data_IF_490908733583
#
_entry.id   IF_490908733583
#
_cell.length_a   1.000
_cell.length_b   1.000
_cell.length_c   1.000
_cell.angle_alpha   90.00
_cell.angle_beta   90.00
_cell.angle_gamma   90.00
#
_symmetry.space_group_name_H-M   'P 1'
#
loop_
_entity.id
_entity.type
_entity.pdbx_description
1 polymer ?
#
# COMPACT_ATOMS: atom_id res chain seq x y z
N UNK A 1 31.56 5.23 16.02
CA UNK A 1 31.66 3.99 15.39
C UNK A 1 30.54 2.99 16.17
N UNK A 2 29.39 2.68 16.18
CA UNK A 2 28.21 2.42 16.84
C UNK A 2 29.06 0.53 17.03
N UNK A 3 29.35 0.36 18.84
CA UNK A 3 29.39 -1.17 19.23
C UNK A 3 28.50 -1.39 19.72
N UNK A 4 28.27 -3.26 18.80
CA UNK A 4 27.02 -3.84 19.78
C UNK A 4 27.25 -5.28 19.91
N UNK A 5 27.22 -5.30 21.39
CA UNK A 5 27.32 -6.79 21.61
C UNK A 5 26.45 -7.78 21.29
N UNK A 6 27.42 -8.97 21.05
CA UNK A 6 26.90 -9.97 20.94
C UNK A 6 26.43 -11.22 21.47
N UNK A 7 25.52 -11.46 21.88
CA UNK A 7 24.77 -12.61 23.34
C UNK A 7 24.76 -14.16 21.92
N UNK A 8 25.16 -15.62 22.90
CA UNK A 8 24.78 -16.65 22.85
C UNK A 8 22.80 -16.87 22.84
N UNK A 9 22.47 -17.77 22.61
CA UNK A 9 21.53 -18.32 22.98
C UNK A 9 21.10 -18.25 24.22
N UNK A 10 22.23 -18.33 25.06
CA UNK A 10 21.84 -18.64 26.36
C UNK A 10 21.69 -17.06 27.36
N UNK A 11 22.23 -16.32 26.36
CA UNK A 11 22.19 -14.66 26.87
C UNK A 11 23.08 -14.68 27.47
N UNK A 12 24.33 -15.05 27.06
CA UNK A 12 26.01 -14.84 27.45
C UNK A 12 26.63 -13.72 26.14
N UNK A 13 27.32 -12.69 26.73
CA UNK A 13 28.18 -12.04 25.74
C UNK A 13 29.07 -12.48 25.38
N UNK A 14 29.17 -12.70 24.24
CA UNK A 14 30.50 -13.52 23.04
C UNK A 14 31.68 -12.95 23.27
N UNK A 15 30.89 -11.70 21.90
CA UNK A 15 31.74 -10.47 21.44
C UNK A 15 31.16 -9.37 21.36
N UNK A 16 31.97 -8.26 20.67
CA UNK A 16 31.69 -6.97 20.29
C UNK A 16 31.86 -6.80 18.74
N UNK A 17 30.74 -6.42 18.32
CA UNK A 17 31.02 -6.06 16.50
C UNK A 17 30.99 -4.62 16.63
N UNK A 18 31.75 -4.16 15.70
CA UNK A 18 31.96 -2.67 15.07
C UNK A 18 30.51 -2.65 14.42
N UNK A 19 29.59 -2.06 14.03
CA UNK A 19 29.02 -1.34 12.87
C UNK A 19 29.23 0.14 12.05
N UNK A 20 29.51 -0.16 10.85
CA UNK A 20 30.01 0.81 9.73
C UNK A 20 29.07 1.90 9.93
N UNK A 21 29.70 3.33 10.35
CA UNK A 21 29.35 4.12 10.36
C UNK A 21 27.96 5.22 9.50
N UNK A 22 28.79 4.74 8.43
CA UNK A 22 28.16 4.92 6.73
C UNK A 22 26.85 4.49 6.72
N UNK A 23 26.64 3.48 6.97
CA UNK A 23 24.62 2.70 7.32
C UNK A 23 24.28 2.95 8.46
N UNK A 24 25.19 2.84 9.96
CA UNK A 24 24.41 2.66 11.60
C UNK A 24 24.39 3.97 11.72
N UNK A 25 25.50 5.14 11.62
CA UNK A 25 25.42 6.40 11.78
C UNK A 25 24.84 7.58 11.51
N UNK A 26 23.42 7.70 10.84
CA UNK A 26 22.73 8.29 10.28
C UNK A 26 21.27 8.65 11.37
N UNK A 27 21.30 10.31 10.89
CA UNK A 27 20.27 10.68 11.42
C UNK A 27 18.64 9.49 10.94
N UNK A 28 17.91 9.10 11.85
CA UNK A 28 17.22 8.56 11.04
C UNK A 28 15.83 9.37 10.35
N UNK A 29 15.44 9.38 9.82
CA UNK A 29 14.46 10.70 8.61
C UNK A 29 13.16 9.17 8.26
N UNK A 30 12.07 9.90 9.93
CA UNK A 30 10.80 9.05 9.38
C UNK A 30 9.79 9.27 8.68
N UNK A 31 9.75 10.59 7.94
CA UNK A 31 8.93 10.56 6.83
C UNK A 31 9.24 10.21 5.46
N UNK A 32 10.69 9.68 4.91
CA UNK A 32 10.98 9.23 4.06
C UNK A 32 10.69 7.54 3.93
N UNK A 33 11.02 7.52 5.76
CA UNK A 33 10.54 5.94 5.83
C UNK A 33 9.04 5.31 5.57
N UNK A 34 8.32 6.34 6.04
CA UNK A 34 6.73 6.63 5.86
C UNK A 34 6.43 6.35 4.43
N UNK A 35 7.07 7.12 3.62
CA UNK A 35 6.78 7.82 1.97
C UNK A 35 7.21 6.18 1.19
N UNK A 36 8.38 5.81 1.90
CA UNK A 36 9.16 3.96 1.07
C UNK A 36 7.86 3.12 1.49
N UNK A 37 7.74 3.18 2.53
CA UNK A 37 6.42 2.39 3.30
C UNK A 37 5.15 2.19 2.46
N UNK A 38 4.47 3.06 2.31
CA UNK A 38 2.77 3.73 1.81
C UNK A 38 3.74 3.08 0.32
N UNK A 39 4.89 3.99 0.00
CA UNK A 39 5.12 2.96 -1.76
C UNK A 39 4.72 1.48 -1.59
N UNK A 40 5.36 0.69 -1.07
CA UNK A 40 5.72 -0.69 -0.93
C UNK A 40 4.25 -1.06 -0.49
N UNK A 41 3.46 -0.59 0.23
CA UNK A 41 1.91 -1.46 0.20
C UNK A 41 1.21 -0.64 -1.04
N UNK A 42 1.75 0.15 -1.63
CA UNK A 42 0.71 0.67 -2.98
C UNK A 42 1.16 -0.33 -4.02
N UNK A 43 2.39 -0.61 -4.16
CA UNK A 43 2.63 -1.74 -5.24
C UNK A 43 2.69 -2.75 -5.16
N UNK A 44 2.14 -3.26 -4.06
CA UNK A 44 1.68 -4.69 -3.90
C UNK A 44 0.02 -4.62 -3.63
N UNK A 45 -0.66 -3.99 -4.28
CA UNK A 45 -1.98 -3.65 -4.40
C UNK A 45 -2.27 -4.61 -6.39
N UNK A 46 -2.98 -5.37 -6.03
CA UNK A 46 -2.97 -5.81 -7.35
C UNK A 46 -4.53 -4.64 -8.59
N UNK A 47 -5.46 -4.55 -8.05
CA UNK A 47 -5.68 -3.02 -8.33
C UNK A 47 -7.17 -3.68 -9.49
N UNK A 48 -7.52 -4.88 -9.33
CA UNK A 48 -8.66 -5.44 -10.67
C UNK A 48 -10.18 -5.60 -9.93
N UNK A 49 -10.41 -4.88 -8.85
CA UNK A 49 -11.42 -4.31 -8.61
C UNK A 49 -12.58 -3.75 -9.99
N UNK A 50 -13.37 -4.06 -10.38
CA UNK A 50 -13.86 -3.61 -11.28
C UNK A 50 -15.76 -3.94 -11.54
N UNK A 51 -16.27 -2.31 -11.27
CA UNK A 51 -17.90 -2.56 -11.61
C UNK A 51 -18.31 -1.64 -12.96
N UNK A 52 -19.75 -2.34 -13.51
CA UNK A 52 -19.93 -1.71 -14.64
C UNK A 52 -20.38 -0.85 -14.65
N UNK A 53 -20.28 0.41 -15.36
CA UNK A 53 -21.55 1.76 -15.43
C UNK A 53 -22.37 1.21 -16.33
N UNK A 54 -23.90 2.24 -16.01
CA UNK A 54 -24.82 2.59 -16.60
C UNK A 54 -24.80 1.73 -18.30
N UNK A 55 -23.26 2.14 -19.00
CA UNK A 55 -23.26 1.93 -20.61
C UNK A 55 -23.06 0.57 -20.45
N UNK A 56 -22.20 0.07 -19.79
CA UNK A 56 -21.47 -1.60 -19.92
C UNK A 56 -22.71 -2.09 -19.12
N UNK A 57 -23.79 -2.47 -18.77
CA UNK A 57 -24.98 -3.04 -18.39
C UNK A 57 -25.56 -3.32 -18.99
N UNK A 58 -25.81 -4.57 -19.51
CA UNK A 58 -26.77 -5.34 -20.98
C UNK A 58 -27.58 -4.55 -20.55
N UNK A 59 -28.69 -4.31 -21.66
CA UNK A 59 -29.89 -4.05 -21.45
C UNK A 59 -30.10 -2.64 -21.25
N UNK A 60 -31.92 -2.16 -21.39
CA UNK A 60 -32.11 -0.50 -21.01
C UNK A 60 -32.18 0.17 -22.54
N UNK A 61 -32.48 -0.20 -23.26
CA UNK A 61 -32.59 0.60 -24.48
C UNK A 61 -33.58 1.18 -24.80
N UNK A 62 -34.71 0.43 -24.16
CA UNK A 62 -35.58 1.37 -24.28
C UNK A 62 -36.17 1.90 -22.97
N UNK A 63 -36.76 3.12 -23.10
CA UNK A 63 -37.38 4.00 -22.68
C UNK A 63 -38.47 3.09 -21.60
N UNK A 64 -38.37 2.87 -20.24
CA UNK A 64 -39.76 2.39 -19.23
C UNK A 64 -41.26 2.50 -19.62
N UNK A 65 -41.25 3.93 -19.59
CA UNK A 65 -42.39 4.72 -20.27
C UNK A 65 -42.70 5.87 -20.46
N UNK A 66 -43.72 6.35 -21.27
CA UNK A 66 -43.52 7.58 -22.18
C UNK A 66 -43.37 8.88 -20.56
N UNK A 67 -43.07 9.63 -21.32
CA UNK A 67 -42.56 10.92 -20.52
C UNK A 67 -43.82 11.78 -19.73
N UNK A 68 -44.44 11.87 -20.29
CA UNK A 68 -45.78 12.43 -19.47
C UNK A 68 -47.17 11.25 -19.21
N UNK A 69 -48.12 11.59 -18.40
CA UNK A 69 -48.95 10.77 -18.61
C UNK A 69 -49.22 9.73 -17.91
N UNK A 70 -48.21 9.15 -16.90
CA UNK A 70 -48.19 7.72 -16.26
C UNK A 70 -48.24 7.98 -14.89
N UNK A 71 -48.48 9.13 -14.23
CA UNK A 71 -48.35 9.23 -12.44
C UNK A 71 -47.28 8.51 -12.06
N UNK A 72 -46.04 8.13 -13.06
CA UNK A 72 -44.67 7.57 -12.57
C UNK A 72 -43.43 8.92 -12.57
N UNK A 73 -42.73 8.52 -11.97
CA UNK A 73 -40.74 9.09 -11.86
C UNK A 73 -41.03 9.28 -13.39
N UNK A 74 -39.96 10.25 -14.22
CA UNK A 74 -39.66 10.05 -14.94
C UNK A 74 -38.33 8.98 -15.12
N UNK A 75 -38.64 8.33 -15.81
CA UNK A 75 -37.08 7.21 -15.72
C UNK A 75 -36.44 7.01 -17.62
N UNK A 76 -35.54 7.17 -18.18
CA UNK A 76 -34.94 6.58 -19.27
C UNK A 76 -34.93 5.73 -19.57
N UNK A 77 -34.18 4.57 -18.49
CA UNK A 77 -33.37 3.73 -18.85
C UNK A 77 -33.58 2.69 -17.55
N UNK A 78 -33.76 1.40 -17.63
CA UNK A 78 -33.98 0.47 -16.25
C UNK A 78 -32.28 0.56 -15.64
N UNK A 79 -31.67 0.31 -15.91
CA UNK A 79 -30.09 0.07 -16.15
C UNK A 79 -29.37 1.63 -15.46
N UNK A 80 -30.21 2.78 -15.19
CA UNK A 80 -29.65 3.90 -14.21
C UNK A 80 -29.36 3.46 -12.87
N UNK A 81 -28.44 3.95 -12.15
CA UNK A 81 -27.71 4.35 -10.55
C UNK A 81 -29.02 3.98 -9.83
N UNK A 82 -30.22 4.52 -10.05
CA UNK A 82 -31.07 4.11 -9.02
C UNK A 82 -31.99 2.94 -9.24
N UNK A 83 -31.28 2.16 -10.02
CA UNK A 83 -32.28 0.94 -10.24
C UNK A 83 -31.74 -0.42 -9.83
N UNK A 84 -32.69 -1.20 -9.35
CA UNK A 84 -32.17 -2.54 -8.95
C UNK A 84 -31.49 -3.01 -10.42
N UNK A 85 -30.35 -4.19 -10.35
CA UNK A 85 -29.26 -4.26 -11.21
C UNK A 85 -29.11 -3.25 -12.82
N UNK A 86 -29.39 -1.77 -12.07
CA UNK A 86 -28.24 -0.66 -12.76
C UNK A 86 -26.88 -0.70 -12.90
N UNK A 87 -26.36 0.06 -13.51
CA UNK A 87 -25.18 0.22 -13.15
C UNK A 87 -24.54 0.85 -12.28
N UNK A 88 -23.39 1.12 -11.80
CA UNK A 88 -22.69 1.75 -10.68
C UNK A 88 -21.88 2.65 -11.03
N UNK A 89 -22.81 4.38 -10.67
CA UNK A 89 -22.07 5.73 -10.96
C UNK A 89 -21.01 5.94 -10.19
N UNK A 90 -19.50 6.39 -10.65
CA UNK A 90 -18.36 6.48 -9.97
C UNK A 90 -17.77 5.16 -9.24
N UNK A 91 -18.20 3.89 -9.69
CA UNK A 91 -17.68 2.59 -8.67
C UNK A 91 -16.48 1.98 -9.31
N UNK A 92 -15.24 1.70 -8.98
CA UNK A 92 -13.87 1.37 -8.71
C UNK A 92 -13.90 1.04 -10.54
N UNK A 93 -12.92 1.33 -11.20
CA UNK A 93 -12.40 0.81 -12.71
C UNK A 93 -10.87 -0.28 -12.24
N UNK A 94 -10.36 -0.96 -12.83
CA UNK A 94 -9.15 -1.88 -12.90
C UNK A 94 -7.76 -0.59 -13.17
N UNK A 95 -6.78 -0.57 -11.39
CA UNK A 95 -6.00 0.22 -12.45
C UNK A 95 -4.70 0.09 -11.10
N UNK A 96 -3.43 0.35 -11.98
CA UNK A 96 -2.37 -0.19 -11.52
C UNK A 96 -2.11 1.45 -10.43
N UNK A 97 -1.99 0.93 -9.20
CA UNK A 97 -1.50 1.19 -8.06
C UNK A 97 0.24 1.69 -7.82
N UNK A 98 0.96 1.23 -8.90
CA UNK A 98 2.57 1.21 -9.00
C UNK A 98 3.20 1.92 -8.90
N UNK A 99 3.70 2.92 -8.32
CA UNK A 99 4.58 3.93 -8.75
C UNK A 99 5.83 3.99 -8.37
N UNK A 100 6.98 4.90 -8.63
CA UNK A 100 8.64 4.60 -8.42
C UNK A 100 9.05 5.44 -7.57
N UNK A 101 9.74 5.30 -6.42
CA UNK A 101 10.74 6.48 -6.05
C UNK A 101 11.88 6.55 -5.85
N UNK A 102 12.76 7.62 -6.12
CA UNK A 102 14.40 7.52 -6.25
C UNK A 102 14.80 6.82 -5.20
N UNK A 103 16.26 6.25 -6.19
CA UNK A 103 16.87 4.53 -5.68
C UNK A 103 17.45 5.75 -4.26
N UNK A 104 18.01 7.02 -4.38
CA UNK A 104 18.52 7.43 -3.60
C UNK A 104 17.98 7.61 -2.57
N UNK A 105 16.74 7.55 -2.08
CA UNK A 105 15.23 7.76 -1.19
C UNK A 105 15.20 6.22 -0.59
N UNK A 106 15.15 5.17 -1.51
CA UNK A 106 14.79 3.82 -1.27
C UNK A 106 16.22 3.54 0.25
N UNK A 107 17.24 3.81 -0.69
CA UNK A 107 18.41 3.53 0.27
C UNK A 107 18.38 4.43 1.61
N UNK A 108 18.06 5.53 1.50
CA UNK A 108 18.04 6.48 2.77
C UNK A 108 17.22 5.90 4.08
N UNK A 109 15.73 5.69 3.42
CA UNK A 109 15.39 4.99 4.55
C UNK A 109 15.55 3.94 4.84
N UNK A 110 16.07 2.97 3.89
CA UNK A 110 16.33 1.68 4.52
C UNK A 110 17.60 1.50 5.62
N UNK A 111 18.45 2.82 5.45
CA UNK A 111 19.52 3.57 6.50
C UNK A 111 19.21 3.63 7.55
N UNK A 112 18.11 4.66 7.92
CA UNK A 112 17.24 5.28 8.54
C UNK A 112 16.93 4.18 9.91
N UNK A 113 16.04 2.97 9.05
CA UNK A 113 15.57 1.95 9.61
C UNK A 113 16.58 0.97 10.64
N UNK A 114 17.83 0.60 9.97
CA UNK A 114 18.87 0.00 10.46
C UNK A 114 19.53 0.75 11.78
N UNK A 115 19.61 2.04 11.48
CA UNK A 115 20.29 3.00 12.84
C UNK A 115 19.00 2.92 13.82
N UNK A 116 17.58 3.45 13.55
CA UNK A 116 16.59 2.74 14.41
C UNK A 116 16.79 1.70 14.81
N UNK A 117 16.55 0.04 14.46
CA UNK A 117 16.88 -0.66 15.02
C UNK A 117 17.92 -1.20 15.78
N UNK A 118 19.32 -0.49 15.31
CA UNK A 118 20.35 -0.41 16.17
C UNK A 118 20.11 -0.06 17.22
N UNK A 119 19.17 1.23 17.73
CA UNK A 119 18.98 1.37 19.32
C UNK A 119 17.97 0.86 20.12
N UNK A 120 17.23 -0.35 19.24
CA UNK A 120 16.27 -0.85 20.01
C UNK A 120 16.12 -2.11 19.81
N UNK A 121 17.39 -3.58 19.29
CA UNK A 121 16.92 -4.64 19.16
C UNK A 121 18.69 -5.14 19.51
N UNK A 122 18.57 -6.06 20.80
CA UNK A 122 19.61 -6.92 20.78
C UNK A 122 19.68 -8.27 19.77
N UNK A 123 21.15 -7.76 19.16
CA UNK A 123 20.74 -8.57 17.71
C UNK A 123 21.59 -10.20 18.67
N UNK A 124 20.60 -11.14 18.51
CA UNK A 124 20.77 -12.47 18.75
C UNK A 124 21.31 -12.98 17.38
N UNK A 125 22.69 -13.04 17.44
CA UNK A 125 23.29 -14.00 16.38
C UNK A 125 22.78 -15.35 16.92
N UNK A 126 22.23 -16.67 15.81
CA UNK A 126 22.57 -18.13 16.48
C UNK A 126 23.51 -17.97 15.14
N UNK A 127 24.76 -18.74 16.09
CA UNK A 127 25.84 -19.22 15.37
C UNK A 127 25.29 -20.56 15.45
N UNK A 128 24.65 -20.94 14.53
CA UNK A 128 24.67 -22.61 13.68
C UNK A 128 25.87 -23.20 13.77
N UNK A 129 26.52 -24.04 14.60
CA UNK A 129 27.85 -25.13 14.49
C UNK A 129 27.28 -26.16 13.93
#
# INVERSE_FOLDING_TARGET
MPKVDVYDIKGKKVSDVELAESIFGIEPNEAIVHSVLVNYLANQRQGTQSTKTRAEVRGGGRKPWRQKGTGRARQGSIRAPQWIKGGIALGPKPRSYKYAIPKKMRQLAFRSVLTSKENWLWFSVTVVG
#
